data_IF_660205130095
#
_entry.id   IF_660205130095
#
_cell.length_a   1.000
_cell.length_b   1.000
_cell.length_c   1.000
_cell.angle_alpha   90.00
_cell.angle_beta   90.00
_cell.angle_gamma   90.00
#
_symmetry.space_group_name_H-M   'P 1'
#
loop_
_entity.id
_entity.type
_entity.pdbx_description
1 polymer ?
#
# COMPACT_ATOMS: atom_id res chain seq x y z
N UNK A 1 -4.08 6.92 13.36
CA UNK A 1 -3.12 7.42 14.86
C UNK A 1 -1.93 8.17 14.83
N UNK A 2 -1.79 9.07 15.15
CA UNK A 2 -0.39 9.37 15.03
C UNK A 2 0.63 9.34 16.45
N UNK A 3 1.64 8.51 16.10
CA UNK A 3 2.88 8.46 17.08
C UNK A 3 3.96 9.42 17.35
N UNK A 4 4.32 9.75 18.32
CA UNK A 4 5.78 10.46 17.88
C UNK A 4 6.67 9.65 19.28
N UNK A 5 7.64 9.52 18.68
CA UNK A 5 8.93 8.92 20.20
C UNK A 5 10.04 8.57 18.53
N UNK A 6 10.97 7.89 18.91
CA UNK A 6 11.70 7.44 17.91
C UNK A 6 11.03 6.03 17.11
N UNK A 7 12.10 5.38 16.72
CA UNK A 7 11.57 4.59 15.62
C UNK A 7 11.06 3.27 16.25
N UNK A 8 11.96 2.85 17.48
CA UNK A 8 11.37 1.16 18.07
C UNK A 8 10.51 1.86 18.70
N UNK A 9 9.78 2.90 19.31
CA UNK A 9 8.85 3.36 19.88
C UNK A 9 7.39 2.88 18.78
N UNK A 10 7.74 3.75 17.84
CA UNK A 10 6.95 3.84 16.62
C UNK A 10 6.27 2.26 16.31
N UNK A 11 7.28 1.54 16.47
CA UNK A 11 7.24 0.17 15.89
C UNK A 11 6.52 -0.43 16.86
N UNK A 12 6.72 -0.18 18.25
CA UNK A 12 6.12 -0.96 19.54
C UNK A 12 4.59 -0.76 19.50
N UNK A 13 4.93 0.60 19.18
CA UNK A 13 2.75 1.06 19.42
C UNK A 13 1.98 0.44 18.19
N UNK A 14 2.96 0.29 16.87
CA UNK A 14 2.14 -0.33 15.99
C UNK A 14 2.19 -1.86 15.60
N UNK A 15 2.89 -2.23 16.70
CA UNK A 15 2.63 -4.09 17.09
C UNK A 15 1.66 -3.93 17.97
N UNK A 16 1.55 -3.39 18.97
CA UNK A 16 0.42 -3.28 19.90
C UNK A 16 -1.13 -3.39 19.04
N UNK A 17 -1.31 -2.42 18.16
CA UNK A 17 -2.23 -2.00 17.46
C UNK A 17 -2.44 -3.20 16.71
N UNK A 18 -1.77 -3.88 16.32
CA UNK A 18 -2.04 -4.73 15.64
C UNK A 18 -2.51 -6.19 15.85
N UNK A 19 -2.06 -6.35 16.89
CA UNK A 19 -2.91 -7.09 17.61
C UNK A 19 -3.80 -6.96 18.30
N UNK A 20 -4.25 -6.13 18.96
CA UNK A 20 -5.50 -5.23 19.16
C UNK A 20 -6.70 -5.53 18.14
N UNK A 21 -6.33 -5.45 17.16
CA UNK A 21 -7.56 -4.89 15.65
C UNK A 21 -7.03 -6.37 15.05
N UNK A 22 -6.28 -7.51 15.61
CA UNK A 22 -6.20 -9.00 15.48
C UNK A 22 -6.18 -8.59 13.71
N UNK A 23 -5.12 -8.16 13.12
CA UNK A 23 -4.62 -7.92 11.66
C UNK A 23 -3.97 -9.31 11.14
N UNK A 24 -4.18 -9.34 9.56
CA UNK A 24 -3.89 -10.32 9.06
C UNK A 24 -2.15 -10.03 8.81
N UNK A 25 -2.42 -9.00 8.47
CA UNK A 25 -0.16 -8.61 8.35
C UNK A 25 -0.18 -7.34 8.91
N UNK A 26 1.12 -7.75 8.97
CA UNK A 26 1.88 -6.16 9.39
C UNK A 26 2.74 -5.40 8.37
N UNK A 27 2.93 -4.74 7.11
CA UNK A 27 3.76 -4.27 6.87
C UNK A 27 4.14 -2.79 6.49
N UNK A 28 5.46 -2.79 6.80
CA UNK A 28 6.49 -1.45 7.11
C UNK A 28 7.39 -1.07 6.28
N UNK A 29 7.51 0.23 5.92
CA UNK A 29 8.52 0.96 5.16
C UNK A 29 9.84 0.41 5.53
N UNK A 30 10.47 -0.44 4.89
CA UNK A 30 12.30 -0.86 4.96
C UNK A 30 13.05 -0.20 4.12
N UNK A 31 12.58 1.05 3.66
CA UNK A 31 13.81 1.63 2.58
C UNK A 31 14.80 2.59 4.00
N UNK A 32 15.60 2.76 3.74
CA UNK A 32 16.53 3.13 5.12
C UNK A 32 16.37 2.38 6.37
N UNK A 33 15.81 3.82 7.58
CA UNK A 33 16.08 3.35 8.87
C UNK A 33 15.17 1.76 9.00
N UNK A 34 13.83 1.59 8.30
CA UNK A 34 12.82 0.70 8.51
C UNK A 34 13.79 -1.02 8.24
N UNK A 35 14.70 -0.59 8.09
CA UNK A 35 15.40 -2.46 7.70
C UNK A 35 16.08 -2.83 9.24
N UNK A 36 15.92 -1.61 10.04
CA UNK A 36 16.93 -2.05 11.70
C UNK A 36 15.55 -2.59 12.36
N UNK A 37 14.05 -2.53 12.16
CA UNK A 37 13.32 -2.43 12.91
C UNK A 37 12.89 -4.53 12.68
N UNK A 38 13.51 -4.68 11.67
CA UNK A 38 13.06 -6.19 11.17
C UNK A 38 13.32 -6.87 11.92
N UNK A 39 14.47 -7.08 13.38
CA UNK A 39 14.73 -7.54 14.30
C UNK A 39 13.21 -7.55 15.21
N UNK A 40 13.04 -6.62 15.79
CA UNK A 40 11.76 -6.26 16.42
C UNK A 40 10.54 -6.84 15.91
N UNK A 41 10.36 -6.60 14.77
CA UNK A 41 9.03 -7.06 14.32
C UNK A 41 9.39 -8.60 14.21
N UNK A 42 10.29 -9.75 13.85
CA UNK A 42 10.67 -10.71 14.09
C UNK A 42 10.28 -11.30 15.57
N UNK A 43 10.71 -10.93 16.42
CA UNK A 43 10.79 -11.27 17.93
C UNK A 43 9.31 -11.21 18.54
N UNK A 44 8.88 -9.73 18.06
CA UNK A 44 7.51 -9.99 18.63
C UNK A 44 6.27 -10.67 17.74
N UNK A 45 6.37 -10.42 16.80
CA UNK A 45 5.12 -11.53 15.93
C UNK A 45 5.30 -13.22 15.78
N UNK A 46 6.51 -13.35 16.55
CA UNK A 46 7.44 -14.98 16.53
C UNK A 46 5.65 -15.93 16.56
N UNK A 47 5.27 -15.79 18.09
CA UNK A 47 3.72 -16.70 18.51
C UNK A 47 3.03 -15.75 17.82
N UNK A 48 2.48 -15.01 16.90
CA UNK A 48 1.37 -14.57 16.68
C UNK A 48 0.90 -14.69 15.08
N UNK A 49 -0.21 -14.99 14.89
CA UNK A 49 -0.79 -15.81 13.21
C UNK A 49 -0.33 -14.60 12.38
N UNK A 50 0.23 -13.13 12.60
CA UNK A 50 0.22 -12.19 12.01
C UNK A 50 1.03 -11.86 11.03
N UNK A 51 0.99 -12.08 9.74
CA UNK A 51 2.33 -11.92 8.67
C UNK A 51 2.93 -11.24 8.62
N UNK A 52 4.09 -11.08 8.15
CA UNK A 52 5.44 -9.70 8.11
C UNK A 52 5.47 -9.29 6.49
N UNK A 53 5.22 -8.33 6.30
CA UNK A 53 5.92 -7.71 5.19
C UNK A 53 7.05 -6.43 5.07
N UNK A 54 7.87 -6.59 4.69
CA UNK A 54 9.21 -5.71 4.65
C UNK A 54 8.35 -4.79 3.31
N UNK A 55 7.76 -3.78 3.01
CA UNK A 55 8.07 -2.55 2.18
C UNK A 55 9.09 -1.86 1.54
N UNK A 56 9.39 -2.09 0.30
CA UNK A 56 10.42 -1.45 0.21
C UNK A 56 10.00 -1.02 -1.22
N UNK A 57 10.02 0.37 -0.58
CA UNK A 57 9.38 1.25 -2.54
C UNK A 57 10.05 1.31 -3.51
N UNK A 58 11.60 1.80 -3.27
CA UNK A 58 12.72 1.57 -3.92
C UNK A 58 13.04 0.57 -5.01
N UNK A 59 12.40 -0.56 -4.72
CA UNK A 59 12.36 -1.93 -5.29
C UNK A 59 11.84 -1.35 -6.91
N UNK A 60 11.90 -2.95 -7.56
CA UNK A 60 11.56 -2.82 -8.66
C UNK A 60 9.65 -3.18 -8.62
N UNK A 61 8.56 -2.73 -9.75
CA UNK A 61 7.22 -2.90 -9.80
C UNK A 61 7.09 -4.78 -9.25
N UNK A 62 5.73 -4.88 -8.42
CA UNK A 62 5.49 -5.90 -8.04
C UNK A 62 5.19 -6.83 -9.65
N UNK A 63 5.20 -7.58 -9.77
CA UNK A 63 4.43 -8.51 -10.82
C UNK A 63 5.22 -7.93 -12.25
N UNK A 64 6.40 -6.91 -12.35
CA UNK A 64 7.11 -6.33 -13.43
C UNK A 64 7.00 -6.67 -14.79
N UNK A 65 6.72 -7.76 -15.23
CA UNK A 65 6.06 -8.45 -16.89
C UNK A 65 4.42 -8.33 -16.74
N UNK A 66 4.17 -8.30 -15.95
CA UNK A 66 2.26 -8.28 -16.44
C UNK A 66 2.09 -7.21 -16.45
N UNK A 67 1.09 -7.09 -17.39
CA UNK A 67 0.16 -5.55 -17.73
C UNK A 67 -0.48 -4.86 -16.61
N UNK A 68 -0.30 -3.70 -16.48
CA UNK A 68 -1.03 -3.13 -15.41
C UNK A 68 -2.50 -2.96 -15.47
N UNK A 69 -3.04 -2.89 -16.41
CA UNK A 69 -4.82 -2.96 -16.61
C UNK A 69 -5.25 -3.51 -18.06
N UNK A 70 -5.46 -4.67 -18.24
CA UNK A 70 -5.92 -5.01 -19.26
C UNK A 70 -4.68 -5.77 -20.30
N UNK A 71 -5.32 -6.81 -20.69
CA UNK A 71 -3.98 -7.39 -21.78
C UNK A 71 -3.02 -7.07 -22.86
N UNK A 72 -3.60 -5.67 -23.11
CA UNK A 72 -2.87 -4.25 -24.23
C UNK A 72 -2.43 -3.51 -23.42
N UNK A 73 -1.83 -3.46 -22.36
CA UNK A 73 -1.64 -2.70 -21.49
C UNK A 73 -0.02 -2.31 -21.20
N UNK A 74 0.54 -1.33 -21.14
CA UNK A 74 2.24 -1.48 -20.71
C UNK A 74 2.25 -2.35 -19.78
N UNK A 75 3.41 -3.35 -19.22
CA UNK A 75 3.60 -4.20 -18.18
C UNK A 75 3.94 -2.82 -16.95
N UNK A 76 3.66 -3.55 -15.65
CA UNK A 76 4.25 -2.52 -14.45
C UNK A 76 5.67 -2.47 -14.46
N UNK A 77 6.49 -2.62 -14.90
CA UNK A 77 7.86 -2.17 -15.00
C UNK A 77 7.99 -1.24 -16.00
N UNK A 78 7.52 -1.19 -17.58
CA UNK A 78 7.52 0.21 -18.36
C UNK A 78 6.17 1.25 -17.93
N UNK A 79 5.56 1.09 -16.79
CA UNK A 79 4.48 2.21 -16.61
C UNK A 79 5.09 2.69 -15.35
N UNK A 80 5.91 2.20 -14.18
CA UNK A 80 6.33 2.40 -12.68
C UNK A 80 7.62 3.07 -13.47
N UNK A 81 8.28 3.60 -12.03
CA UNK A 81 9.87 3.71 -11.79
C UNK A 81 10.16 2.47 -11.08
N UNK A 82 9.12 2.53 -10.13
CA UNK A 82 9.38 1.65 -9.01
C UNK A 82 8.15 1.26 -8.17
N UNK A 83 7.97 0.26 -7.08
CA UNK A 83 7.31 -0.24 -6.06
C UNK A 83 6.24 1.08 -5.29
N UNK A 84 6.94 1.86 -4.89
CA UNK A 84 6.43 2.79 -4.70
C UNK A 84 5.71 3.69 -5.54
N UNK A 85 6.09 3.97 -6.69
CA UNK A 85 5.41 4.43 -7.77
C UNK A 85 3.89 3.75 -7.80
N UNK A 86 4.09 2.41 -8.41
CA UNK A 86 3.07 1.80 -8.56
C UNK A 86 1.75 1.66 -7.31
N UNK A 87 2.20 1.32 -6.22
CA UNK A 87 1.51 1.65 -4.64
C UNK A 87 0.92 2.81 -4.53
N UNK A 88 1.20 3.91 -4.76
CA UNK A 88 0.28 5.25 -5.01
C UNK A 88 -0.82 5.53 -5.73
N UNK A 89 -0.42 4.21 -7.17
CA UNK A 89 -1.09 4.70 -8.60
C UNK A 89 -2.38 3.56 -8.11
N UNK A 90 -2.46 2.49 -7.31
CA UNK A 90 -2.92 1.91 -6.92
C UNK A 90 -3.93 2.14 -6.10
N UNK A 91 -3.90 2.67 -4.90
CA UNK A 91 -4.44 4.11 -4.20
C UNK A 91 -5.24 4.64 -4.78
N UNK A 92 -4.69 5.80 -5.58
CA UNK A 92 -5.45 6.36 -6.56
C UNK A 92 -6.56 6.05 -7.70
N UNK A 93 -6.19 4.53 -7.99
CA UNK A 93 -6.95 4.29 -8.77
C UNK A 93 -8.20 3.42 -8.04
N UNK A 94 -8.08 3.20 -6.64
CA UNK A 94 -9.29 2.61 -5.60
C UNK A 94 -10.06 3.93 -5.45
N UNK A 95 -9.40 5.12 -5.03
CA UNK A 95 -10.15 6.47 -4.69
C UNK A 95 -10.99 6.37 -6.27
N UNK A 96 -10.39 6.48 -7.20
CA UNK A 96 -11.10 6.74 -8.56
C UNK A 96 -12.27 5.62 -8.66
N UNK A 97 -11.97 4.52 -8.58
CA UNK A 97 -12.96 3.23 -8.58
C UNK A 97 -14.61 3.30 -7.48
N UNK A 98 -13.84 3.77 -6.40
CA UNK A 98 -14.62 3.65 -5.50
C UNK A 98 -15.69 4.82 -5.73
N UNK A 99 -15.73 6.70 -6.13
CA UNK A 99 -15.83 7.91 -6.90
C UNK A 99 -16.99 7.36 -7.92
N UNK A 100 -16.60 6.11 -8.86
CA UNK A 100 -17.26 5.98 -10.20
C UNK A 100 -18.24 5.09 -9.75
N UNK A 101 -18.13 4.40 -8.67
CA UNK A 101 -19.48 3.46 -7.98
C UNK A 101 -20.08 4.03 -7.27
N UNK A 102 -19.72 5.43 -6.32
CA UNK A 102 -20.72 6.22 -5.87
C UNK A 102 -21.33 6.87 -6.88
N UNK A 103 -20.45 7.77 -7.45
CA UNK A 103 -21.20 8.93 -7.83
C UNK A 103 -21.87 8.58 -9.44
N UNK A 104 -21.03 7.60 -9.79
CA UNK A 104 -21.63 7.22 -11.16
C UNK A 104 -22.66 6.13 -11.77
N UNK A 105 -22.98 5.56 -9.94
CA UNK A 105 -23.71 4.45 -10.17
C UNK A 105 -23.23 2.93 -10.62
N UNK A 106 -21.49 3.35 -11.19
CA UNK A 106 -21.13 1.82 -12.10
C UNK A 106 -21.08 0.49 -10.98
N UNK A 107 -21.21 -0.42 -11.28
CA UNK A 107 -20.78 -1.71 -10.86
C UNK A 107 -19.52 -1.92 -10.62
N UNK A 108 -18.65 -2.14 -9.84
CA UNK A 108 -17.48 -2.56 -9.63
C UNK A 108 -17.01 -2.70 -8.70
N UNK A 109 -16.08 -4.59 -8.78
CA UNK A 109 -15.68 -5.10 -7.72
C UNK A 109 -15.65 -4.79 -6.61
N UNK A 110 -16.27 -4.87 -5.22
CA UNK A 110 -15.67 -4.55 -3.82
C UNK A 110 -14.41 -4.92 -3.31
N UNK A 111 -13.72 -5.39 -4.28
CA UNK A 111 -12.21 -5.62 -3.41
C UNK A 111 -11.08 -4.46 -4.20
N UNK A 112 -11.96 -4.11 -5.38
CA UNK A 112 -11.07 -2.68 -6.19
C UNK A 112 -11.45 -1.53 -5.17
N UNK A 113 -12.24 -1.53 -4.59
CA UNK A 113 -12.60 -0.03 -3.66
C UNK A 113 -12.63 0.21 -2.52
N UNK A 114 -12.47 1.46 -2.01
CA UNK A 114 -12.03 1.84 -0.95
C UNK A 114 -12.94 2.42 0.60
N UNK A 115 -12.78 1.97 1.38
CA UNK A 115 -13.80 2.89 2.15
C UNK A 115 -12.99 3.12 3.60
N UNK A 116 -12.88 4.49 4.05
CA UNK A 116 -12.24 5.13 5.31
C UNK A 116 -13.44 5.36 6.01
N UNK A 117 -13.17 5.28 7.40
CA UNK A 117 -14.39 5.12 8.58
C UNK A 117 -14.37 6.86 8.68
N UNK A 118 -15.55 7.51 8.75
CA UNK A 118 -15.71 8.81 9.68
C UNK A 118 -15.15 9.01 10.85
N UNK A 119 -14.76 8.21 11.56
CA UNK A 119 -14.61 8.20 12.77
C UNK A 119 -12.77 8.62 12.85
N UNK A 120 -12.59 8.54 11.64
CA UNK A 120 -10.84 8.99 11.76
C UNK A 120 -10.77 10.09 11.92
N UNK A 121 -9.94 10.70 13.54
CA UNK A 121 -9.42 11.85 14.20
C UNK A 121 -8.94 12.96 12.81
N UNK A 122 -8.15 12.19 11.96
CA UNK A 122 -7.15 12.73 11.37
C UNK A 122 -7.33 12.97 9.91
N UNK A 123 -7.97 12.71 9.78
CA UNK A 123 -9.33 12.17 8.24
C UNK A 123 -9.10 13.53 7.56
N UNK A 124 -9.08 14.73 7.39
CA UNK A 124 -8.44 16.10 6.81
C UNK A 124 -6.89 16.06 6.39
N UNK A 125 -6.26 15.62 7.72
CA UNK A 125 -4.71 15.53 7.43
C UNK A 125 -4.37 14.74 6.35
N UNK A 126 -5.14 13.56 6.64
CA UNK A 126 -4.71 12.14 5.46
C UNK A 126 -5.29 12.52 4.22
N UNK A 127 -5.89 13.60 4.02
CA UNK A 127 -7.15 13.91 2.68
C UNK A 127 -6.14 15.04 2.47
N UNK A 128 -5.13 15.65 3.12
CA UNK A 128 -4.26 16.52 2.12
C UNK A 128 -3.26 15.85 1.98
N UNK A 129 -2.61 15.30 2.89
CA UNK A 129 -1.55 14.33 2.23
C UNK A 129 -1.64 13.74 0.97
N UNK A 130 -2.27 12.90 1.28
CA UNK A 130 -2.73 11.56 -0.25
C UNK A 130 -2.86 13.03 -1.40
N UNK A 131 -3.80 13.66 -1.80
CA UNK A 131 -4.46 14.71 -2.32
C UNK A 131 -3.18 15.15 -3.07
N UNK A 132 -2.32 15.80 -2.25
CA UNK A 132 -0.99 17.13 -2.82
C UNK A 132 0.49 15.97 -3.22
N UNK A 133 0.59 14.37 -3.67
CA UNK A 133 1.22 14.20 -3.60
C UNK A 133 1.80 14.69 -5.05
N UNK A 134 3.10 15.18 -5.16
CA UNK A 134 3.01 15.37 -6.97
C UNK A 134 3.58 14.17 -7.48
N UNK A 135 3.12 13.67 -8.75
CA UNK A 135 3.66 13.05 -9.83
C UNK A 135 4.57 13.62 -10.48
N UNK A 136 5.71 13.29 -11.41
CA UNK A 136 5.99 13.37 -12.11
C UNK A 136 6.78 12.29 -12.89
N UNK A 137 7.15 12.55 -14.75
CA UNK A 137 7.79 11.30 -15.28
C UNK A 137 9.10 11.45 -15.11
N UNK A 138 9.87 10.05 -15.54
CA UNK A 138 10.95 10.07 -14.86
C UNK A 138 11.62 10.02 -16.46
N UNK A 139 13.12 9.89 -16.52
CA UNK A 139 13.54 10.04 -18.17
C UNK A 139 13.26 9.21 -18.96
N UNK A 140 12.95 8.03 -18.52
CA UNK A 140 12.77 6.75 -19.40
C UNK A 140 10.83 7.40 -19.65
N UNK A 141 10.17 7.92 -19.18
CA UNK A 141 8.98 8.64 -19.37
C UNK A 141 7.74 7.49 -18.41
N UNK A 142 8.56 6.65 -17.08
CA UNK A 142 7.71 6.34 -16.00
C UNK A 142 7.13 7.03 -15.65
N UNK A 143 6.26 6.21 -14.81
CA UNK A 143 5.87 7.07 -13.76
C UNK A 143 6.16 7.34 -12.46
N UNK A 144 6.09 8.55 -11.97
CA UNK A 144 7.24 8.32 -10.57
C UNK A 144 7.28 9.43 -9.49
N UNK A 145 6.69 9.15 -8.46
CA UNK A 145 6.42 9.96 -7.42
C UNK A 145 7.36 10.75 -6.60
N UNK A 146 7.24 12.11 -6.47
CA UNK A 146 7.91 12.68 -6.19
C UNK A 146 9.42 12.34 -4.73
N UNK A 147 10.13 12.58 -4.63
CA UNK A 147 11.02 12.20 -3.43
C UNK A 147 10.66 13.20 -2.53
N UNK A 148 10.73 12.40 -0.84
CA UNK A 148 10.47 13.05 0.32
C UNK A 148 11.47 14.42 0.65
N UNK A 149 12.77 14.16 -0.13
CA UNK A 149 13.39 15.19 -0.33
C UNK A 149 13.02 16.25 -1.21
N UNK A 150 12.91 15.92 -2.22
CA UNK A 150 12.41 17.22 -3.64
C UNK A 150 10.51 17.45 -3.13
N UNK A 151 9.99 16.98 -2.54
CA UNK A 151 8.77 17.44 -2.01
C UNK A 151 9.42 18.79 -0.90
N UNK A 152 10.31 18.33 0.27
CA UNK A 152 10.46 19.44 0.92
C UNK A 152 11.13 20.95 0.48
N UNK A 153 11.62 21.00 -0.89
CA UNK A 153 12.34 21.71 -1.24
C UNK A 153 11.40 22.90 -1.68
N UNK A 154 11.92 23.98 -2.36
CA UNK A 154 10.92 25.37 -3.01
C UNK A 154 10.75 24.55 -4.66
N UNK A 155 9.55 24.46 -5.59
CA UNK A 155 8.38 25.10 -4.73
C UNK A 155 7.50 24.88 -4.16
N UNK A 156 7.77 23.67 -3.61
CA UNK A 156 6.65 22.70 -3.29
C UNK A 156 6.61 22.84 -1.84
N UNK A 157 7.42 22.93 -1.08
CA UNK A 157 7.32 22.84 0.55
C UNK A 157 6.80 22.23 1.18
N UNK A 158 6.52 20.98 0.83
CA UNK A 158 5.40 19.62 1.32
C UNK A 158 6.03 18.97 2.41
N UNK A 159 5.45 19.00 3.64
CA UNK A 159 5.88 17.81 4.35
C UNK A 159 6.06 16.09 3.70
N UNK A 160 6.52 15.76 4.69
CA UNK A 160 6.60 14.02 4.35
C UNK A 160 5.03 13.40 4.81
N UNK A 161 4.50 12.57 3.84
CA UNK A 161 3.21 12.61 3.82
C UNK A 161 2.92 10.75 4.25
N UNK A 162 3.42 10.78 5.32
CA UNK A 162 3.67 9.80 6.56
C UNK A 162 2.41 9.25 6.78
N UNK A 163 0.96 9.84 6.61
CA UNK A 163 -0.18 8.95 6.65
C UNK A 163 -0.63 8.23 5.01
N UNK A 164 0.07 9.15 4.42
CA UNK A 164 -0.27 8.46 2.77
C UNK A 164 0.36 8.01 2.55
N UNK A 165 1.72 7.67 3.16
CA UNK A 165 2.56 6.86 3.07
C UNK A 165 2.09 5.37 3.55
N UNK A 166 1.13 5.24 4.56
CA UNK A 166 1.49 4.31 5.68
C UNK A 166 -0.49 3.52 5.05
N UNK A 167 -1.13 4.72 4.39
CA UNK A 167 -2.26 4.09 3.97
C UNK A 167 -2.03 3.35 2.22
N UNK A 168 -0.86 3.78 1.86
CA UNK A 168 -0.52 3.13 0.52
C UNK A 168 0.00 1.96 0.58
N UNK A 169 0.78 1.82 1.53
CA UNK A 169 1.27 0.75 2.04
C UNK A 169 0.13 0.10 2.20
N UNK A 170 -0.88 0.20 2.93
CA UNK A 170 -2.19 -0.65 3.38
C UNK A 170 -2.69 -1.75 1.87
N UNK A 171 -2.33 -1.22 0.77
CA UNK A 171 -2.51 -1.39 -0.36
C UNK A 171 -1.52 -2.83 -0.83
N UNK A 172 -0.83 -3.23 0.16
CA UNK A 172 0.09 -4.74 -0.09
C UNK A 172 -0.90 -5.65 -0.22
N UNK A 173 -1.45 -6.55 -0.52
CA UNK A 173 -2.03 -7.96 -1.08
C UNK A 173 -1.33 -8.63 -1.56
N UNK A 174 -0.79 -9.66 -0.46
CA UNK A 174 -0.51 -10.95 -0.78
C UNK A 174 -1.03 -11.59 -1.82
N UNK A 175 -0.51 -12.33 -2.85
CA UNK A 175 -0.85 -12.90 -3.99
C UNK A 175 -1.03 -14.30 -2.81
N UNK A 176 -2.93 -14.42 -3.20
CA UNK A 176 -3.74 -15.93 -2.59
C UNK A 176 -2.58 -16.86 -2.99
N UNK A 177 -2.12 -17.78 -1.87
CA UNK A 177 -1.54 -18.85 -2.39
C UNK A 177 -2.18 -19.70 -3.10
N UNK A 178 -2.25 -19.93 -3.80
CA UNK A 178 -3.24 -20.97 -4.43
C UNK A 178 -3.31 -22.14 -3.30
N UNK A 179 -4.35 -22.34 -2.40
CA UNK A 179 -4.22 -23.49 -1.73
C UNK A 179 -4.97 -24.04 -2.86
N UNK A 180 -4.51 -25.26 -3.10
CA UNK A 180 -4.69 -26.46 -3.86
C UNK A 180 -6.26 -26.76 -4.05
N UNK A 181 -7.01 -26.00 -5.14
CA UNK A 181 -8.43 -26.44 -5.30
C UNK A 181 -8.34 -27.57 -5.78
N UNK A 182 -9.19 -28.00 -4.19
CA UNK A 182 -9.89 -29.37 -3.90
C UNK A 182 -10.74 -29.73 -4.66
N UNK A 183 -10.15 -30.40 -5.86
CA UNK A 183 -11.61 -30.30 -6.76
C UNK A 183 -12.37 -31.91 -6.11
N UNK A 184 -13.58 -31.21 -5.97
CA UNK A 184 -14.83 -31.68 -5.81
C UNK A 184 -15.01 -32.75 -6.73
N UNK A 185 -15.04 -33.75 -6.69
CA UNK A 185 -15.23 -34.72 -8.20
C UNK A 185 -16.51 -35.08 -7.48
N UNK A 186 -17.66 -34.40 -7.84
CA UNK A 186 -18.94 -35.13 -7.85
C UNK A 186 -19.57 -36.18 -8.97
N UNK A 187 -18.71 -37.01 -8.63
CA UNK A 187 -19.27 -38.47 -9.09
C UNK A 187 -20.00 -39.03 -8.30
N UNK A 188 -21.32 -39.03 -8.90
CA UNK A 188 -22.30 -39.73 -7.74
C UNK A 188 -23.77 -39.19 -7.56
N UNK A 189 -24.33 -38.97 -8.69
CA UNK A 189 -26.15 -39.12 -8.48
C UNK A 189 -26.53 -39.66 -10.13
N UNK A 190 -26.40 -40.52 -10.59
CA UNK A 190 -26.77 -41.90 -11.18
C UNK A 190 -28.39 -42.26 -10.79
#
# INVERSE_FOLDING_TARGET
EKVTGDSNEGMDWALSKSRDAQADWLVWDCDGLGISLKRQVDQELESTKIQKHQFRGSESPDDSNLPYSGKDSKTNRDTFLNKRAQYWWKLRDRFHATYRAVEKGEYIDPDELISLSSDIEVLDQLRSEVCRIPQKRSNSGKIQIMSKIDMAKKPYQLPSPNMGDSLMMAMFSPKATQQNAVKLNFSGWG
#
